data_IF_414069561005
#
_entry.id   IF_414069561005
#
_cell.length_a   1.000
_cell.length_b   1.000
_cell.length_c   1.000
_cell.angle_alpha   90.00
_cell.angle_beta   90.00
_cell.angle_gamma   90.00
#
_symmetry.space_group_name_H-M   'P 1'
#
loop_
_entity.id
_entity.type
_entity.pdbx_description
1 polymer ?
#
# COMPACT_ATOMS: atom_id res chain seq x y z
N UNK A 1 -0.52 -7.26 8.27
CA UNK A 1 0.22 -7.39 7.57
C UNK A 1 1.45 -6.90 7.49
N UNK A 2 1.75 -5.90 7.91
CA UNK A 2 2.99 -5.59 8.12
C UNK A 2 4.38 -6.11 8.75
N UNK A 3 3.60 -6.38 9.83
CA UNK A 3 4.69 -8.13 10.48
C UNK A 3 4.98 -8.99 9.41
N UNK A 4 4.07 -9.61 8.71
CA UNK A 4 4.43 -10.77 7.75
C UNK A 4 5.40 -9.69 7.03
N UNK A 5 5.29 -8.93 5.95
CA UNK A 5 6.12 -8.28 5.21
C UNK A 5 7.47 -8.16 5.49
N UNK A 6 7.39 -7.31 6.46
CA UNK A 6 9.05 -7.54 7.30
C UNK A 6 9.71 -8.58 7.81
N UNK A 7 8.78 -9.40 8.55
CA UNK A 7 9.76 -10.91 8.22
C UNK A 7 9.66 -11.70 6.98
N UNK A 8 9.11 -12.04 5.98
CA UNK A 8 9.50 -12.70 4.64
C UNK A 8 10.50 -11.33 4.09
N UNK A 9 10.24 -10.22 3.46
CA UNK A 9 11.18 -9.70 2.78
C UNK A 9 12.61 -8.49 4.14
N UNK A 10 12.20 -8.20 4.75
CA UNK A 10 13.02 -7.09 5.65
C UNK A 10 12.08 -6.04 6.20
N UNK A 11 13.12 -4.88 6.38
CA UNK A 11 12.97 -3.70 6.47
C UNK A 11 12.77 -2.98 5.44
N UNK A 12 12.02 -1.80 4.92
CA UNK A 12 11.87 -0.75 4.07
C UNK A 12 13.14 0.03 4.12
N UNK A 13 13.58 0.63 3.00
CA UNK A 13 14.51 1.49 2.54
C UNK A 13 14.06 3.08 3.00
N UNK A 14 12.94 2.51 2.59
CA UNK A 14 12.52 4.01 2.74
C UNK A 14 10.44 3.64 3.59
N UNK A 15 10.13 4.58 4.41
CA UNK A 15 9.04 4.03 5.30
C UNK A 15 8.12 5.47 5.33
N UNK A 16 7.37 5.88 5.11
CA UNK A 16 6.47 7.05 5.30
C UNK A 16 5.06 6.49 5.57
N UNK A 17 4.93 7.21 7.02
CA UNK A 17 3.49 7.19 7.31
C UNK A 17 2.57 8.24 6.70
N UNK A 18 1.65 8.28 6.52
CA UNK A 18 -0.13 9.59 6.44
C UNK A 18 -1.17 9.55 7.27
N UNK A 19 -1.07 9.72 8.27
CA UNK A 19 -2.10 9.48 9.31
C UNK A 19 -2.79 10.66 10.06
N UNK A 20 -2.48 11.80 9.36
CA UNK A 20 -3.32 13.20 9.43
C UNK A 20 -4.79 13.69 8.27
N UNK A 21 -4.25 12.66 6.95
CA UNK A 21 -4.85 13.17 6.01
C UNK A 21 -6.37 12.89 6.21
N UNK A 22 -6.82 14.67 6.34
CA UNK A 22 -8.53 14.39 6.59
C UNK A 22 -9.60 13.66 5.56
N UNK A 23 -8.68 13.51 4.48
CA UNK A 23 -9.84 12.84 3.25
C UNK A 23 -9.60 11.47 2.87
N UNK A 24 -8.30 10.88 3.78
CA UNK A 24 -7.88 9.38 3.79
C UNK A 24 -7.70 8.91 4.99
N UNK A 25 -7.83 7.33 5.08
CA UNK A 25 -7.34 6.29 5.74
C UNK A 25 -6.07 6.48 6.07
N UNK A 26 -5.56 6.59 7.47
CA UNK A 26 -3.86 6.51 7.83
C UNK A 26 -3.25 5.42 6.99
N UNK A 27 -2.41 5.24 6.08
CA UNK A 27 -1.78 4.47 5.67
C UNK A 27 -0.29 4.94 5.73
N UNK A 28 0.28 3.75 5.13
CA UNK A 28 1.69 3.83 5.48
C UNK A 28 2.49 2.82 3.59
N UNK A 29 3.53 3.39 3.29
CA UNK A 29 3.94 3.40 2.02
C UNK A 29 5.37 2.76 2.59
N UNK A 30 5.54 1.33 1.75
CA UNK A 30 7.04 0.86 2.16
C UNK A 30 7.85 0.86 0.87
N UNK A 31 9.25 1.39 0.75
CA UNK A 31 9.89 1.44 -0.24
C UNK A 31 10.90 0.53 -0.35
N UNK A 32 11.10 -0.58 -1.13
CA UNK A 32 12.32 -1.15 -1.31
C UNK A 32 13.18 -1.36 -3.06
N UNK A 33 14.28 -0.75 -2.35
CA UNK A 33 15.45 -0.75 -4.00
C UNK A 33 16.04 -1.95 -4.02
N UNK A 34 16.24 -2.60 -2.86
CA UNK A 34 16.22 -4.59 -3.06
C UNK A 34 15.14 -5.14 -2.53
N UNK A 35 14.38 -5.94 -3.19
CA UNK A 35 13.66 -6.90 -2.63
C UNK A 35 13.50 -8.22 -2.73
N UNK A 36 14.10 -8.95 -1.65
CA UNK A 36 14.69 -10.75 -1.90
C UNK A 36 13.32 -11.43 -1.18
N UNK A 37 12.48 -12.34 -1.45
CA UNK A 37 11.98 -12.99 -0.85
C UNK A 37 12.22 -14.17 0.23
N UNK A 38 12.34 -13.66 1.29
CA UNK A 38 13.51 -15.15 2.42
C UNK A 38 12.94 -16.24 2.29
N UNK A 39 11.55 -16.70 2.02
CA UNK A 39 10.77 -17.43 1.77
C UNK A 39 11.09 -18.41 0.59
N UNK A 40 11.31 -18.05 -0.10
CA UNK A 40 11.74 -18.47 -1.82
C UNK A 40 13.60 -18.39 -1.93
N UNK A 41 13.91 -18.39 -0.57
CA UNK A 41 15.80 -18.30 -0.72
C UNK A 41 16.11 -19.99 -1.43
N UNK A 42 15.47 -21.05 -0.75
CA UNK A 42 16.30 -22.32 -1.10
C UNK A 42 15.85 -22.68 -2.58
N UNK A 43 14.53 -21.93 -2.87
CA UNK A 43 13.60 -22.64 -4.09
C UNK A 43 14.16 -21.78 -5.47
N UNK A 44 14.58 -20.06 -4.93
CA UNK A 44 14.55 -19.34 -6.60
C UNK A 44 15.37 -18.50 -5.69
N UNK A 45 16.86 -18.65 -5.93
CA UNK A 45 17.98 -18.37 -5.18
C UNK A 45 18.25 -16.76 -5.92
N UNK A 46 17.40 -16.68 -6.92
CA UNK A 46 17.13 -15.59 -8.09
C UNK A 46 16.10 -14.59 -8.18
N UNK A 47 15.41 -14.43 -6.66
CA UNK A 47 14.11 -13.79 -7.02
C UNK A 47 14.33 -12.43 -6.31
N UNK A 48 15.69 -12.04 -6.49
CA UNK A 48 15.77 -10.28 -6.49
C UNK A 48 14.91 -9.54 -7.31
N UNK A 49 14.08 -8.59 -6.81
CA UNK A 49 13.30 -7.43 -7.23
C UNK A 49 14.14 -6.39 -7.14
N UNK A 50 13.78 -5.42 -7.98
CA UNK A 50 14.34 -3.48 -7.72
C UNK A 50 12.90 -2.44 -7.51
N UNK A 51 13.26 -1.81 -6.71
CA UNK A 51 12.23 -0.81 -6.63
C UNK A 51 10.67 -1.28 -6.83
N UNK A 52 10.20 -1.71 -5.61
CA UNK A 52 9.06 -2.17 -5.06
C UNK A 52 8.35 -1.17 -3.91
N UNK A 53 7.32 -0.94 -4.35
CA UNK A 53 6.16 -0.60 -3.12
C UNK A 53 5.52 -1.11 -2.49
N UNK A 54 5.17 -1.29 -1.74
CA UNK A 54 3.55 -1.69 -0.29
C UNK A 54 3.10 -0.44 0.05
N UNK A 55 1.98 -1.15 0.05
CA UNK A 55 1.02 0.39 0.61
C UNK A 55 -0.15 -0.82 1.90
N UNK A 56 0.27 -0.11 2.91
CA UNK A 56 -0.76 -0.61 4.38
C UNK A 56 -1.50 0.83 4.38
N UNK A 57 -2.45 0.40 4.91
CA UNK A 57 -3.44 0.88 5.04
C UNK A 57 -4.44 0.30 6.94
N UNK A 58 -5.04 1.20 7.65
CA UNK A 58 -5.43 0.76 8.83
C UNK A 58 -7.30 1.50 8.81
N UNK A 59 -7.96 0.61 8.13
CA UNK A 59 -9.37 0.89 7.99
C UNK A 59 -9.99 1.28 9.62
N UNK A 60 -9.86 0.79 10.54
CA UNK A 60 -10.35 0.85 12.32
C UNK A 60 -9.65 2.31 13.03
N UNK A 61 -8.93 2.77 12.07
CA UNK A 61 -8.26 4.08 13.40
C UNK A 61 -7.96 3.78 14.27
N UNK A 62 -7.98 2.88 15.04
CA UNK A 62 -7.79 2.64 16.47
C UNK A 62 -6.86 1.23 16.77
N UNK A 63 -6.79 0.33 15.86
CA UNK A 63 -6.06 -1.10 15.99
C UNK A 63 -4.64 -1.04 15.35
N UNK A 64 -4.04 -0.28 15.21
CA UNK A 64 -2.60 -0.18 14.46
C UNK A 64 -2.83 -1.09 13.57
N UNK A 65 -3.52 -1.83 13.47
CA UNK A 65 -4.03 -3.01 12.39
C UNK A 65 -3.85 -3.02 10.80
N UNK A 66 -2.12 -2.72 10.64
CA UNK A 66 -2.53 -2.16 8.97
C UNK A 66 -2.64 -3.54 8.21
N UNK A 67 -3.44 -3.30 6.88
CA UNK A 67 -3.59 -4.30 5.94
C UNK A 67 -2.73 -4.10 4.96
N UNK A 68 -2.30 -5.10 4.09
CA UNK A 68 -1.70 -4.71 3.00
C UNK A 68 -2.82 -4.91 2.05
N UNK A 69 -2.89 -3.50 1.17
CA UNK A 69 -3.80 -3.04 0.09
C UNK A 69 -3.68 -3.61 -1.51
N UNK A 70 -2.02 -3.06 -1.50
CA UNK A 70 -1.16 -3.11 -2.96
C UNK A 70 0.28 -3.56 -2.45
N UNK A 71 0.61 -4.54 -3.47
CA UNK A 71 2.15 -4.12 -3.68
C UNK A 71 3.05 -4.50 -5.36
N UNK A 72 3.76 -3.65 -5.52
CA UNK A 72 4.21 -3.93 -6.49
C UNK A 72 5.35 -5.74 -6.60
N UNK A 73 5.59 -5.89 -5.36
CA UNK A 73 6.18 -7.38 -5.33
C UNK A 73 5.41 -8.70 -6.04
N UNK A 74 6.06 -9.13 -6.40
CA UNK A 74 6.15 -10.42 -7.47
C UNK A 74 5.40 -11.31 -6.31
N UNK A 75 3.93 -12.04 -6.20
CA UNK A 75 3.39 -12.68 -5.03
C UNK A 75 2.73 -12.23 -4.47
N UNK A 76 2.86 -10.81 -4.29
CA UNK A 76 1.44 -10.43 -3.62
C UNK A 76 0.41 -9.87 -4.14
N UNK A 77 -0.58 -9.34 -3.20
CA UNK A 77 -1.42 -8.63 -3.65
C UNK A 77 -1.46 -7.85 -4.40
N UNK A 78 -1.92 -7.21 -5.67
CA UNK A 78 -1.36 -5.98 -6.58
C UNK A 78 -2.94 -5.27 -6.97
N UNK A 79 -3.65 -4.61 -6.22
CA UNK A 79 -4.77 -4.12 -6.58
C UNK A 79 -4.45 -2.13 -7.45
N UNK A 80 -4.73 -2.52 -8.19
CA UNK A 80 -4.64 -1.20 -8.78
C UNK A 80 -5.30 -0.31 -8.40
N UNK A 81 -6.59 -0.44 -8.16
CA UNK A 81 -7.75 0.86 -7.32
C UNK A 81 -7.63 1.18 -5.80
N UNK A 82 -6.28 0.66 -4.87
CA UNK A 82 -6.29 0.50 -4.18
C UNK A 82 -6.00 2.26 -3.90
N UNK A 83 -5.50 2.89 -4.20
CA UNK A 83 -5.86 4.53 -4.22
C UNK A 83 -7.41 5.14 -3.42
N UNK A 84 -8.76 4.11 -4.07
CA UNK A 84 -10.37 4.08 -3.68
C UNK A 84 -10.43 3.58 -2.41
N UNK A 85 -9.56 2.69 -1.92
CA UNK A 85 -9.24 2.16 -0.64
C UNK A 85 -8.83 3.29 0.40
N UNK A 86 -8.42 3.97 0.45
CA UNK A 86 -7.98 5.20 1.10
C UNK A 86 -9.07 6.20 1.27
N UNK A 87 -9.90 6.04 0.35
CA UNK A 87 -10.84 7.36 0.08
C UNK A 87 -12.24 6.95 0.75
N UNK A 88 -12.05 7.03 1.85
CA UNK A 88 -13.53 6.99 2.78
C UNK A 88 -14.17 7.80 3.59
N UNK A 89 -13.89 8.85 3.33
CA UNK A 89 -15.27 9.74 4.17
C UNK A 89 -15.95 10.82 3.47
N UNK A 90 -15.77 10.58 2.40
CA UNK A 90 -17.06 11.64 0.91
C UNK A 90 -18.40 10.86 0.36
N UNK A 91 -17.85 9.53 -0.01
CA UNK A 91 -18.72 8.55 -0.53
C UNK A 91 -19.57 7.92 0.05
N UNK A 92 -20.36 8.01 1.34
CA UNK A 92 -21.54 7.62 1.64
C UNK A 92 -22.41 8.39 0.83
N UNK A 93 -22.53 7.54 -0.74
CA UNK A 93 -23.17 7.67 -2.12
C UNK A 93 -23.44 6.24 -2.86
N UNK A 94 -24.37 5.28 -2.18
CA UNK A 94 -25.02 4.33 -2.68
C UNK A 94 -24.16 4.13 -4.46
N UNK A 95 -23.52 3.21 -4.59
CA UNK A 95 -23.52 2.18 -5.87
C UNK A 95 -21.87 1.84 -5.89
N UNK A 96 -21.87 -0.08 -5.44
CA UNK A 96 -20.91 -0.11 -5.58
C UNK A 96 -20.24 -0.78 -6.85
N UNK A 97 -20.93 -0.34 -7.97
CA UNK A 97 -21.09 -1.21 -9.21
C UNK A 97 -20.81 -0.09 -10.53
N UNK A 98 -20.41 0.82 -10.33
CA UNK A 98 -20.15 2.17 -11.01
C UNK A 98 -18.72 2.14 -11.65
N UNK A 99 -18.33 1.80 -12.32
CA UNK A 99 -17.40 1.78 -13.05
C UNK A 99 -16.88 3.47 -13.80
N UNK A 100 -17.38 4.33 -13.91
CA UNK A 100 -17.05 5.61 -13.58
C UNK A 100 -17.30 6.42 -12.49
N UNK A 101 -16.32 6.34 -11.52
CA UNK A 101 -16.18 7.13 -10.53
C UNK A 101 -15.56 8.34 -11.26
N UNK A 102 -16.32 9.31 -11.06
CA UNK A 102 -15.34 10.68 -11.57
C UNK A 102 -14.40 11.08 -11.13
N UNK A 103 -13.08 11.34 -12.20
CA UNK A 103 -11.70 11.30 -12.22
C UNK A 103 -11.17 12.45 -11.46
N UNK A 104 -12.10 12.71 -10.31
CA UNK A 104 -11.51 14.37 -9.92
C UNK A 104 -10.47 13.39 -8.59
N UNK A 105 -9.27 12.98 -8.51
CA UNK A 105 -8.34 12.48 -7.68
C UNK A 105 -7.75 13.68 -7.13
N UNK A 106 -8.55 14.55 -6.68
CA UNK A 106 -7.91 15.49 -6.04
C UNK A 106 -7.53 15.20 -4.25
N UNK A 107 -6.82 14.39 -4.44
CA UNK A 107 -5.95 13.69 -2.81
C UNK A 107 -4.80 13.70 -2.98
N UNK A 108 -3.98 13.98 -1.67
CA UNK A 108 -2.38 13.73 -1.47
C UNK A 108 -2.26 12.38 -1.67
N UNK A 109 -2.94 11.47 -1.87
CA UNK A 109 -2.58 10.07 -2.00
C UNK A 109 -1.35 10.07 -3.20
N UNK A 110 -2.40 10.48 -4.64
CA UNK A 110 -1.28 10.13 -5.60
C UNK A 110 -0.01 10.91 -5.71
N UNK A 111 0.37 12.11 -5.10
CA UNK A 111 1.58 12.61 -4.91
C UNK A 111 2.51 11.96 -3.71
N UNK A 112 1.84 11.62 -2.64
CA UNK A 112 2.62 10.74 -1.92
C UNK A 112 3.20 9.95 -2.59
N UNK A 113 2.03 8.74 -2.92
CA UNK A 113 2.77 7.75 -3.95
C UNK A 113 4.16 8.02 -5.13
N UNK A 114 3.87 9.04 -5.71
CA UNK A 114 4.77 9.72 -6.68
C UNK A 114 6.02 10.36 -5.92
N UNK A 115 5.99 10.81 -4.61
CA UNK A 115 6.76 11.50 -4.01
C UNK A 115 6.83 11.01 -2.49
N UNK A 116 7.15 9.87 -2.09
CA UNK A 116 6.89 9.42 -0.53
C UNK A 116 8.11 10.16 0.21
N UNK A 117 7.79 10.54 0.76
CA UNK A 117 8.07 11.97 2.08
C UNK A 117 8.96 11.79 3.50
#
# INVERSE_FOLDING_TARGET
DRGRVYLQYGPPDIRTKYSTDPNSYPYEMWEYYSLVDKTQALTNPNNRQSNKMFVFYDPDLVTNRYTLIHSEGRGEISNTRWKLLLTKRSNQSTDMDDENAPLNFGGNADDNYRNPR
#
